data_IF_661601514187
#
_entry.id   IF_661601514187
#
_cell.length_a   1.000
_cell.length_b   1.000
_cell.length_c   1.000
_cell.angle_alpha   90.00
_cell.angle_beta   90.00
_cell.angle_gamma   90.00
#
_symmetry.space_group_name_H-M   'P 1'
#
loop_
_entity.id
_entity.type
_entity.pdbx_description
1 polymer ?
#
# COMPACT_ATOMS: atom_id res chain seq x y z
N UNK A 1 5.35 9.81 -10.96
CA UNK A 1 6.04 9.17 -9.58
C UNK A 1 4.89 8.86 -9.19
N UNK A 2 5.23 7.32 -9.09
CA UNK A 2 4.21 6.26 -8.82
C UNK A 2 4.58 6.73 -7.01
N UNK A 3 3.13 6.70 -6.70
CA UNK A 3 2.64 6.86 -5.40
C UNK A 3 1.79 5.58 -4.55
N UNK A 4 2.28 4.72 -3.52
CA UNK A 4 1.86 4.05 -3.11
C UNK A 4 1.17 4.57 -1.57
N UNK A 5 -0.12 4.46 -1.55
CA UNK A 5 -0.36 4.87 0.38
C UNK A 5 -1.04 3.74 1.11
N UNK A 6 -0.48 3.65 2.26
CA UNK A 6 -0.79 2.69 2.80
C UNK A 6 -1.96 2.87 3.90
N UNK A 7 -2.79 2.73 4.42
CA UNK A 7 -3.58 3.03 5.54
C UNK A 7 -3.83 2.61 6.43
N UNK A 8 -3.85 2.36 7.76
CA UNK A 8 -3.90 1.34 9.01
C UNK A 8 -5.00 2.36 9.48
N UNK A 9 -6.10 1.38 9.84
CA UNK A 9 -6.92 1.92 10.41
C UNK A 9 -7.82 0.90 11.46
N UNK A 10 -7.82 1.45 12.86
CA UNK A 10 -8.05 0.91 14.14
C UNK A 10 -7.26 0.00 14.62
N UNK A 11 -5.75 0.02 14.62
CA UNK A 11 -4.63 -0.57 15.01
C UNK A 11 -3.20 0.54 14.34
N UNK A 12 -2.40 0.01 15.22
CA UNK A 12 -0.62 1.12 14.40
C UNK A 12 -0.19 0.18 14.15
N UNK A 13 0.52 0.83 13.11
CA UNK A 13 2.10 -0.09 12.70
C UNK A 13 3.43 0.57 13.17
N UNK A 14 4.09 -0.24 13.51
CA UNK A 14 5.67 -0.11 14.20
C UNK A 14 6.22 0.69 13.08
N UNK A 15 7.36 1.55 13.31
CA UNK A 15 8.19 2.39 12.64
C UNK A 15 9.20 0.38 11.92
N UNK A 16 9.44 0.03 12.54
CA UNK A 16 9.81 -1.46 11.75
C UNK A 16 9.36 -1.97 10.90
N UNK A 17 8.34 -2.23 11.09
CA UNK A 17 6.75 -2.96 9.79
C UNK A 17 6.68 -1.69 8.98
N UNK A 18 6.90 -0.59 8.97
CA UNK A 18 6.50 0.80 7.92
C UNK A 18 7.81 0.72 7.36
N UNK A 19 9.21 0.71 7.73
CA UNK A 19 10.06 0.22 6.67
C UNK A 19 10.21 -0.88 5.59
N UNK A 20 9.61 -2.16 6.34
CA UNK A 20 9.23 -2.98 5.61
C UNK A 20 8.57 -3.52 5.05
N UNK A 21 7.54 -3.30 4.90
CA UNK A 21 6.78 -2.59 3.99
C UNK A 21 7.18 -1.67 2.96
N UNK A 22 7.70 -0.74 2.84
CA UNK A 22 8.11 0.31 2.17
C UNK A 22 8.86 -0.20 1.40
N UNK A 23 9.69 -0.82 1.80
CA UNK A 23 11.17 -1.28 0.87
C UNK A 23 10.56 -2.67 0.00
N UNK A 24 9.63 -3.09 0.85
CA UNK A 24 9.07 -4.69 -0.44
C UNK A 24 7.87 -3.94 -1.30
N UNK A 25 7.12 -2.94 -1.42
CA UNK A 25 6.30 -2.72 -2.16
C UNK A 25 7.64 -1.38 -3.12
N UNK A 26 8.80 -0.77 -3.06
CA UNK A 26 9.49 -0.50 -3.92
C UNK A 26 10.13 -1.26 -5.14
N UNK A 27 10.67 -2.33 -4.08
CA UNK A 27 11.31 -3.71 -4.87
C UNK A 27 10.28 -4.10 -5.78
N UNK A 28 9.48 -4.20 -5.24
CA UNK A 28 8.19 -5.08 -6.23
C UNK A 28 7.72 -4.35 -7.43
N UNK A 29 7.30 -2.83 -6.86
CA UNK A 29 7.34 -1.93 -8.12
C UNK A 29 8.33 -1.72 -9.14
N UNK A 30 10.02 -1.95 -8.19
CA UNK A 30 10.98 -1.73 -9.49
C UNK A 30 10.87 -3.60 -10.77
N UNK A 31 10.81 -4.39 -9.60
CA UNK A 31 11.00 -5.62 -10.22
C UNK A 31 9.72 -5.70 -11.70
N UNK A 32 8.73 -5.61 -11.27
CA UNK A 32 7.28 -5.49 -12.44
C UNK A 32 7.55 -4.74 -13.51
N UNK A 33 7.88 -3.12 -12.87
CA UNK A 33 7.64 -1.94 -13.77
C UNK A 33 9.05 -1.86 -14.72
N UNK A 34 9.69 -1.99 -13.96
CA UNK A 34 11.94 -1.84 -14.25
C UNK A 34 11.68 -0.25 -13.82
N UNK A 35 10.45 0.48 -13.25
CA UNK A 35 11.30 2.31 -12.94
C UNK A 35 11.96 1.65 -11.86
N UNK A 36 13.25 2.86 -11.85
CA UNK A 36 14.04 3.57 -10.64
C UNK A 36 13.22 3.57 -9.35
N UNK A 37 14.17 2.73 -8.74
CA UNK A 37 13.63 2.87 -7.20
C UNK A 37 13.93 4.21 -6.58
N UNK A 38 14.33 4.75 -6.69
CA UNK A 38 14.59 6.32 -6.41
C UNK A 38 12.82 7.23 -6.34
N UNK A 39 12.19 6.68 -7.57
CA UNK A 39 10.96 7.45 -7.80
C UNK A 39 9.76 6.60 -7.04
N UNK A 40 9.67 5.44 -6.65
CA UNK A 40 8.54 5.05 -6.14
C UNK A 40 8.39 6.31 -4.59
N UNK A 41 7.45 6.03 -4.56
CA UNK A 41 7.31 6.61 -2.85
C UNK A 41 5.80 5.90 -2.25
N UNK A 42 6.14 6.03 -1.01
CA UNK A 42 5.28 5.07 -0.46
C UNK A 42 4.97 6.13 0.93
N UNK A 43 3.50 6.57 1.28
CA UNK A 43 3.32 7.09 2.20
C UNK A 43 2.16 6.38 3.21
N UNK A 44 2.64 6.86 4.83
CA UNK A 44 1.23 5.88 5.46
C UNK A 44 0.05 6.95 6.23
N UNK A 45 -0.65 6.64 6.20
CA UNK A 45 -1.33 7.06 7.10
C UNK A 45 -2.69 6.13 7.88
N UNK A 46 -2.31 6.88 9.30
CA UNK A 46 -3.27 6.00 10.29
C UNK A 46 -4.85 6.98 10.29
N UNK A 47 -5.71 6.15 9.97
CA UNK A 47 -7.39 6.29 10.49
C UNK A 47 -7.56 5.94 12.01
N UNK A 48 -7.51 7.62 12.53
CA UNK A 48 -8.24 7.07 14.12
C UNK A 48 -9.24 6.34 14.17
N UNK A 49 -9.69 6.04 15.52
CA UNK A 49 -10.89 5.18 16.59
C UNK A 49 -11.90 6.56 15.79
N UNK A 50 -13.39 6.24 15.46
CA UNK A 50 -14.14 6.88 14.78
C UNK A 50 -14.78 7.62 13.84
N UNK A 51 -12.70 7.66 12.96
CA UNK A 51 -12.72 8.30 11.66
C UNK A 51 -13.11 7.42 10.56
N UNK A 52 -13.85 5.92 10.98
CA UNK A 52 -13.98 4.94 9.64
C UNK A 52 -14.82 4.38 9.43
N UNK A 53 -16.09 4.76 8.55
CA UNK A 53 -17.53 4.36 8.80
C UNK A 53 -17.22 3.60 7.69
N UNK A 54 -18.50 2.38 7.64
CA UNK A 54 -18.97 1.79 5.97
C UNK A 54 -20.66 1.35 6.49
N UNK A 55 -20.80 1.92 5.26
CA UNK A 55 -22.42 1.85 5.25
C UNK A 55 -23.55 2.47 6.61
N UNK A 56 -22.31 3.65 6.92
CA UNK A 56 -23.30 4.59 7.94
C UNK A 56 -22.65 4.45 9.44
N UNK A 57 -21.98 3.21 9.34
CA UNK A 57 -22.17 3.08 10.71
C UNK A 57 -20.44 2.56 10.76
N UNK A 58 -20.12 2.62 12.17
CA UNK A 58 -18.46 3.07 13.02
C UNK A 58 -17.72 1.55 12.20
N UNK A 59 -16.82 1.56 11.99
CA UNK A 59 -15.96 0.73 11.76
C UNK A 59 -14.39 0.16 12.85
N UNK A 60 -14.98 -0.97 14.02
CA UNK A 60 -14.04 -0.84 14.81
C UNK A 60 -12.80 -2.18 14.60
N UNK A 61 -12.81 -2.81 13.76
CA UNK A 61 -11.88 -4.10 13.35
C UNK A 61 -11.09 -3.21 12.65
N UNK A 62 -9.09 -4.15 13.14
CA UNK A 62 -8.26 -3.72 11.66
C UNK A 62 -8.34 -4.02 10.58
N UNK A 63 -7.99 -2.60 9.76
CA UNK A 63 -7.87 -2.96 8.46
C UNK A 63 -6.76 -2.08 7.98
N UNK A 64 -6.00 -2.81 7.02
CA UNK A 64 -5.11 -1.93 6.22
C UNK A 64 -5.72 -2.03 4.74
N UNK A 65 -5.35 -0.81 3.74
CA UNK A 65 -5.89 -0.37 2.69
C UNK A 65 -4.12 -0.20 1.87
N UNK A 66 -4.09 -0.26 0.78
CA UNK A 66 -3.35 0.09 -0.35
C UNK A 66 -3.73 0.84 -1.21
N UNK A 67 -3.31 2.03 -1.56
CA UNK A 67 -3.85 2.82 -2.81
C UNK A 67 -2.59 3.08 -3.70
N UNK A 68 -2.39 3.06 -5.05
CA UNK A 68 -1.70 2.91 -5.85
C UNK A 68 -1.68 3.89 -6.89
N UNK A 69 -1.21 4.84 -7.28
CA UNK A 69 -0.96 5.73 -8.23
C UNK A 69 0.66 5.57 -8.95
N UNK A 70 -0.13 4.68 -10.02
CA UNK A 70 1.01 4.40 -10.99
C UNK A 70 0.76 5.38 -12.30
N UNK A 71 2.02 5.09 -13.27
CA UNK A 71 2.11 5.70 -14.64
C UNK A 71 0.80 5.38 -15.65
N UNK A 72 0.42 6.45 -16.06
CA UNK A 72 -0.61 5.63 -17.30
C UNK A 72 0.17 5.43 -18.38
N UNK A 73 -0.88 4.26 -18.65
CA UNK A 73 -0.09 3.19 -20.25
C UNK A 73 0.76 2.13 -19.76
N UNK A 74 0.75 1.92 -18.92
CA UNK A 74 0.83 0.38 -18.21
C UNK A 74 0.24 -0.31 -18.38
N UNK A 75 0.42 -1.88 -19.12
CA UNK A 75 -0.03 -2.96 -19.34
C UNK A 75 -1.35 -3.21 -18.28
N UNK A 76 -2.40 -4.27 -18.87
CA UNK A 76 -3.03 -4.80 -18.02
C UNK A 76 -2.37 -6.02 -17.17
N UNK A 77 -1.76 -6.48 -17.67
CA UNK A 77 -0.79 -7.69 -17.06
C UNK A 77 0.07 -6.86 -15.87
N UNK A 78 1.28 -5.94 -16.48
CA UNK A 78 1.65 -5.12 -15.56
C UNK A 78 0.97 -4.75 -14.16
N UNK A 79 0.15 -4.59 -14.43
CA UNK A 79 -1.16 -3.61 -13.17
C UNK A 79 -1.18 -4.88 -12.36
N UNK A 80 -1.49 -6.43 -13.16
CA UNK A 80 -1.89 -7.67 -12.49
C UNK A 80 -1.27 -7.78 -11.36
N UNK A 81 0.04 -7.97 -11.71
CA UNK A 81 1.60 -8.60 -11.35
C UNK A 81 2.05 -7.62 -9.92
N UNK A 82 1.19 -5.84 -10.27
CA UNK A 82 1.72 -5.54 -9.07
C UNK A 82 0.79 -5.63 -7.50
N UNK A 83 -0.77 -5.73 -8.36
CA UNK A 83 -1.43 -6.05 -7.34
C UNK A 83 -1.34 -7.08 -6.51
N UNK A 84 -1.62 -8.34 -7.00
CA UNK A 84 -0.83 -9.29 -6.86
C UNK A 84 0.18 -9.83 -5.52
N UNK A 85 1.19 -9.30 -6.37
CA UNK A 85 2.86 -9.10 -5.82
C UNK A 85 2.65 -8.51 -4.42
N UNK A 86 2.22 -6.57 -4.45
CA UNK A 86 1.69 -6.03 -3.32
C UNK A 86 1.21 -6.75 -2.02
N UNK A 87 0.01 -7.24 -2.98
CA UNK A 87 -1.38 -8.30 -1.51
C UNK A 87 -0.48 -8.85 -1.06
N UNK A 88 0.60 -10.13 -1.48
CA UNK A 88 1.09 -10.70 -0.72
C UNK A 88 2.35 -10.33 0.85
N UNK A 89 3.21 -8.94 -0.10
CA UNK A 89 3.67 -8.37 1.10
C UNK A 89 2.90 -8.48 2.03
N UNK A 90 1.27 -7.38 1.88
CA UNK A 90 0.73 -6.72 2.87
C UNK A 90 0.00 -7.97 3.88
N UNK A 91 -0.06 -8.85 3.48
CA UNK A 91 -0.75 -9.93 4.10
C UNK A 91 0.29 -11.10 5.31
N UNK A 92 1.99 -10.50 4.81
CA UNK A 92 2.84 -11.39 5.43
C UNK A 92 3.09 -10.46 6.56
N UNK A 93 3.11 -9.35 6.51
CA UNK A 93 3.09 -8.22 7.80
C UNK A 93 1.60 -8.31 8.54
#
# INVERSE_FOLDING_TARGET
MPTYTVTNSNFNLKPQQKKEIAKGITEIHNAVTGANKYFAQVIFNTTKNNDHFMGGQIVKDPQLFLHGQIRSGRSSNTKKKLILNLKNILIKK
#
